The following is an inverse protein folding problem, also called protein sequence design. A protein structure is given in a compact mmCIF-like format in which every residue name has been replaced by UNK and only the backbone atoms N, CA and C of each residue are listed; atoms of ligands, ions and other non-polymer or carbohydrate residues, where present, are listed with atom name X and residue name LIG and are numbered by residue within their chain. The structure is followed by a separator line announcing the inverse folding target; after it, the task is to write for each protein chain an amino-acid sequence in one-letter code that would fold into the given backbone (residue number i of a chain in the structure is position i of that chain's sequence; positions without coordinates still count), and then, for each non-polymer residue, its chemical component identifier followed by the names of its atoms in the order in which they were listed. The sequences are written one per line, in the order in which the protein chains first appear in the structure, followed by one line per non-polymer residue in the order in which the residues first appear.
data_IF_958054910016
#
_entry.id   IF_958054910016
#
_cell.length_a   1.000
_cell.length_b   1.000
_cell.length_c   1.000
_cell.angle_alpha   90.00
_cell.angle_beta   90.00
_cell.angle_gamma   90.00
#
_symmetry.space_group_name_H-M   'P 1'
#
loop_
_entity.id
_entity.type
_entity.pdbx_description
1 polymer ?
#
# COMPACT_ATOMS: atom_id res chain seq x y z
N UNK A 1 -0.80 1.53 21.58
CA UNK A 1 -1.24 1.44 20.41
C UNK A 1 -1.70 0.24 19.64
N UNK A 2 -1.27 -0.56 20.06
CA UNK A 2 -1.21 -1.94 19.63
C UNK A 2 -2.85 -2.25 19.89
N UNK A 3 -3.45 -2.39 20.61
CA UNK A 3 -5.20 -2.14 21.04
C UNK A 3 -5.95 -1.79 20.14
N UNK A 4 -5.42 -0.17 19.57
CA UNK A 4 -6.70 0.42 18.85
C UNK A 4 -6.33 -0.40 17.38
N UNK A 5 -5.32 -0.72 16.54
CA UNK A 5 -4.63 -1.41 15.93
C UNK A 5 -5.62 -2.76 15.60
N UNK A 6 -5.51 -3.36 16.72
CA UNK A 6 -6.42 -4.18 16.39
C UNK A 6 -7.76 -4.00 16.61
N UNK A 7 -8.38 -2.78 17.18
CA UNK A 7 -9.89 -2.83 16.84
C UNK A 7 -10.24 -2.04 15.50
N UNK A 8 -9.41 -1.86 14.78
CA UNK A 8 -9.63 -1.11 13.53
C UNK A 8 -9.62 -2.58 12.61
N UNK A 9 -8.81 -3.37 12.69
CA UNK A 9 -8.53 -5.14 11.98
C UNK A 9 -9.83 -5.40 10.88
N UNK A 10 -11.09 -5.16 11.22
CA UNK A 10 -12.22 -5.85 10.83
C UNK A 10 -11.96 -4.64 9.64
N UNK A 11 -11.98 -3.24 9.61
CA UNK A 11 -12.33 -2.88 8.59
C UNK A 11 -10.96 -2.50 7.95
N UNK A 12 -10.10 -2.53 8.41
CA UNK A 12 -9.10 -2.64 7.36
C UNK A 12 -8.71 -3.93 6.28
N UNK A 13 -9.74 -4.99 7.56
CA UNK A 13 -9.52 -6.22 6.08
C UNK A 13 -10.42 -6.36 5.02
N UNK A 14 -11.93 -5.02 5.33
CA UNK A 14 -12.38 -4.64 3.84
C UNK A 14 -11.58 -3.97 3.28
N UNK A 15 -10.93 -3.45 3.51
CA UNK A 15 -10.26 -2.13 2.35
C UNK A 15 -9.59 -3.11 2.22
N UNK A 16 -8.74 -4.05 2.21
CA UNK A 16 -7.84 -4.83 1.75
C UNK A 16 -8.38 -5.88 0.85
N UNK A 17 -9.36 -6.31 1.77
CA UNK A 17 -10.36 -7.27 0.27
C UNK A 17 -10.70 -6.77 -1.23
N UNK A 18 -11.21 -5.25 -0.71
CA UNK A 18 -11.34 -4.58 -2.20
C UNK A 18 -10.58 -3.76 -3.26
N UNK A 19 -9.15 -4.16 -2.38
CA UNK A 19 -8.22 -4.31 -3.53
C UNK A 19 -7.22 -5.15 -3.82
N UNK A 20 -8.35 -5.92 -5.04
CA UNK A 20 -8.07 -7.01 -5.85
C UNK A 20 -6.83 -7.48 -6.22
N UNK A 21 -6.38 -6.62 -6.88
CA UNK A 21 -5.23 -6.70 -7.41
C UNK A 21 -3.79 -7.25 -6.61
N UNK A 22 -3.07 -8.42 -6.82
CA UNK A 22 -1.93 -8.38 -6.48
C UNK A 22 -0.51 -7.39 -6.26
N UNK A 23 -0.89 -6.66 -7.27
CA UNK A 23 0.13 -5.65 -7.72
C UNK A 23 -0.07 -4.72 -6.72
N UNK A 24 -1.22 -4.04 -6.90
CA UNK A 24 -1.56 -3.23 -5.57
C UNK A 24 -1.71 -3.39 -4.78
N UNK A 25 -1.60 -4.36 -4.18
CA UNK A 25 -1.24 -5.13 -2.56
C UNK A 25 0.24 -5.04 -2.30
N UNK A 26 0.76 -5.31 -3.23
CA UNK A 26 2.57 -5.89 -2.71
C UNK A 26 3.04 -3.72 -3.01
N UNK A 27 2.24 -3.38 -3.72
CA UNK A 27 2.97 -1.50 -3.92
C UNK A 27 2.54 -1.05 -2.74
N UNK A 28 1.14 -1.35 -1.71
CA UNK A 28 1.22 -1.09 -0.52
C UNK A 28 1.48 -1.65 0.26
N UNK A 29 1.93 -2.55 0.59
CA UNK A 29 3.19 -3.49 1.57
C UNK A 29 4.47 -2.49 1.81
N UNK A 30 4.74 -1.98 0.47
CA UNK A 30 5.74 -1.15 0.13
C UNK A 30 6.16 -0.24 0.67
N UNK A 31 5.36 0.94 -0.04
CA UNK A 31 4.65 2.05 0.77
C UNK A 31 5.10 2.23 2.30
N UNK A 32 3.79 1.03 2.64
CA UNK A 32 3.93 1.05 4.06
C UNK A 32 5.22 0.72 4.76
N UNK A 33 5.92 -0.12 4.20
CA UNK A 33 7.63 0.20 5.26
C UNK A 33 8.46 1.34 4.29
N UNK A 34 8.27 2.12 3.61
CA UNK A 34 8.64 3.02 3.23
C UNK A 34 8.77 4.42 3.36
N UNK A 35 7.80 4.11 4.27
CA UNK A 35 7.20 5.49 5.26
C UNK A 35 7.07 6.92 4.72
N UNK A 36 7.84 7.13 3.83
CA UNK A 36 8.01 9.02 3.57
C UNK A 36 8.67 9.16 2.29
N UNK A 37 9.28 8.42 1.53
CA UNK A 37 10.27 8.37 0.21
C UNK A 37 9.75 7.97 -0.91
N UNK A 38 8.05 6.94 -1.04
CA UNK A 38 7.95 6.58 -2.42
C UNK A 38 8.29 7.02 -3.36
N UNK A 39 8.97 6.55 -4.02
CA UNK A 39 10.11 7.13 -5.55
C UNK A 39 9.91 6.20 -6.37
N UNK A 40 9.23 5.57 -7.30
CA UNK A 40 9.07 4.32 -8.00
C UNK A 40 10.03 5.20 -8.92
N UNK A 41 11.33 4.30 -8.65
CA UNK A 41 12.40 4.42 -9.74
C UNK A 41 12.99 3.32 -10.60
N UNK A 42 13.67 3.34 -11.73
CA UNK A 42 13.99 2.19 -12.61
C UNK A 42 14.70 0.95 -11.42
N UNK A 43 15.52 1.14 -10.51
CA UNK A 43 15.91 0.12 -9.64
C UNK A 43 14.85 -0.44 -8.41
N UNK A 44 13.46 0.49 -8.25
CA UNK A 44 12.95 0.19 -7.41
C UNK A 44 11.75 -0.93 -8.20
N UNK A 45 11.97 -0.85 -9.95
CA UNK A 45 10.57 -2.05 -10.36
C UNK A 45 11.27 -3.48 -10.53
N UNK A 46 12.97 -3.53 -10.94
CA UNK A 46 13.54 -4.51 -10.78
C UNK A 46 13.62 -5.25 -9.48
N UNK A 47 13.73 -4.56 -8.36
CA UNK A 47 14.11 -4.99 -6.76
C UNK A 47 12.84 -5.73 -6.58
N UNK A 48 11.71 -5.36 -7.17
CA UNK A 48 9.86 -5.74 -6.34
C UNK A 48 9.58 -6.35 -7.31
N UNK A 49 9.99 -6.83 -8.30
CA UNK A 49 9.10 -7.44 -9.19
C UNK A 49 8.12 -6.89 -10.04
N UNK A 50 7.72 -5.68 -10.14
CA UNK A 50 6.68 -5.01 -10.70
C UNK A 50 7.04 -4.76 -11.97
N UNK A 51 6.04 -5.30 -12.98
CA UNK A 51 6.06 -5.55 -14.74
C UNK A 51 6.19 -3.94 -15.18
N UNK A 52 5.86 -2.72 -15.14
CA UNK A 52 6.66 -1.73 -15.65
C UNK A 52 6.19 -0.70 -14.57
N UNK A 53 6.79 0.74 -15.02
CA UNK A 53 5.98 1.90 -14.52
C UNK A 53 4.77 2.36 -14.92
N UNK A 54 4.63 2.00 -15.81
CA UNK A 54 3.21 2.25 -16.28
C UNK A 54 2.14 1.56 -15.40
N UNK A 55 2.53 0.29 -15.43
CA UNK A 55 1.43 -0.55 -13.87
C UNK A 55 1.74 0.00 -12.80
N UNK A 56 2.87 0.72 -12.47
CA UNK A 56 2.87 1.55 -11.15
C UNK A 56 2.18 2.48 -11.02
N UNK A 57 2.34 3.50 -12.60
CA UNK A 57 1.36 4.51 -12.40
C UNK A 57 -0.20 4.52 -12.41
N UNK A 58 -0.46 3.18 -13.02
CA UNK A 58 -2.25 2.77 -13.08
C UNK A 58 -2.74 2.38 -11.71
N UNK A 59 -1.46 1.93 -10.78
CA UNK A 59 -1.87 1.28 -9.67
C UNK A 59 -2.21 2.63 -8.76
N UNK A 60 -1.18 3.01 -8.63
CA UNK A 60 -1.30 4.66 -7.95
C UNK A 60 -2.20 5.55 -7.87
N UNK A 61 -2.79 5.38 -9.32
CA UNK A 61 -4.20 6.26 -9.63
C UNK A 61 -5.35 5.76 -9.35
N UNK A 62 -5.51 4.37 -9.22
CA UNK A 62 -6.71 3.43 -8.66
C UNK A 62 -6.74 3.88 -7.13
N UNK A 63 -5.21 3.69 -6.74
CA UNK A 63 -5.27 3.23 -5.15
C UNK A 63 -5.75 5.32 -4.60
N UNK A 64 -5.59 6.09 -5.26
CA UNK A 64 -5.82 7.39 -4.97
C UNK A 64 -6.97 7.72 -5.64
N UNK A 65 -8.04 7.15 -6.18
CA UNK A 65 -9.49 7.03 -6.23
C UNK A 65 -10.52 6.68 -5.54
N UNK A 66 -9.25 5.83 -4.51
CA UNK A 66 -9.88 4.98 -3.80
C UNK A 66 -10.22 5.35 -2.63
N UNK A 67 -9.39 6.40 -2.29
CA UNK A 67 -8.72 7.67 -1.03
C UNK A 67 -7.63 6.60 -0.10
N UNK A 68 -6.88 5.69 -0.83
CA UNK A 68 -6.38 4.63 0.03
C UNK A 68 -4.52 5.59 0.14
N UNK A 69 -4.39 6.12 -1.40
CA UNK A 69 -3.23 6.66 -0.98
C UNK A 69 -3.52 8.76 -1.09
N UNK A 70 -2.54 9.16 -1.04
CA UNK A 70 -2.69 10.68 -0.95
C UNK A 70 -1.34 11.05 -1.45
N UNK A 71 -0.85 11.67 -2.86
CA UNK A 71 0.56 11.91 -2.76
C UNK A 71 1.67 11.19 -2.45
N UNK A 72 1.36 9.85 -2.89
CA UNK A 72 2.81 9.10 -2.93
C UNK A 72 2.36 8.34 -1.49
N UNK A 73 1.54 8.36 -0.47
CA UNK A 73 1.98 7.94 0.43
C UNK A 73 0.54 7.85 1.02
N UNK A 74 0.16 6.34 1.87
CA UNK A 74 -1.31 5.43 2.17
C UNK A 74 -1.73 6.94 3.26
N UNK A 75 -2.62 7.19 2.88
CA UNK A 75 -3.28 8.36 3.22
C UNK A 75 -3.90 8.31 4.96
N UNK A 76 -4.04 7.07 5.78
CA UNK A 76 -4.67 6.48 7.17
C UNK A 76 -3.62 6.33 7.54
N UNK A 77 -2.62 6.77 8.53
CA UNK A 77 -1.79 6.01 9.50
C UNK A 77 -2.10 4.60 10.04
N UNK A 78 -3.12 4.04 10.63
CA UNK A 78 -3.49 2.71 11.45
C UNK A 78 -3.68 1.89 10.26
N UNK A 79 -4.03 2.89 9.25
CA UNK A 79 -3.76 1.18 7.89
C UNK A 79 -2.43 0.78 7.67
N UNK A 80 -1.86 1.99 7.25
CA UNK A 80 -0.23 1.80 7.46
C UNK A 80 0.35 0.87 8.52
N UNK A 81 0.28 1.56 9.63
CA UNK A 81 0.84 0.64 10.30
C UNK A 81 -0.08 -0.94 10.31
N UNK A 82 -0.95 -0.99 10.44
CA UNK A 82 -1.51 -2.41 10.21
C UNK A 82 -0.90 -3.32 9.19
N UNK A 83 -0.65 -2.27 7.68
CA UNK A 83 0.05 -3.49 6.81
C UNK A 83 1.20 -3.82 7.36
N UNK A 84 1.65 -2.60 7.85
CA UNK A 84 3.26 -3.16 8.20
C UNK A 84 3.41 -4.26 9.11
N UNK A 85 2.21 -4.76 9.84
CA UNK A 85 2.14 -5.45 10.58
C UNK A 85 1.88 -6.88 10.31
N UNK A 86 0.90 -6.68 9.45
CA UNK A 86 0.29 -8.25 9.33
C UNK A 86 0.64 -8.56 7.68
N UNK A 87 1.07 -7.96 7.08
CA UNK A 87 1.07 -8.39 5.21
C UNK A 87 2.55 -8.71 5.46
N UNK A 88 3.12 -9.52 5.14
CA UNK A 88 4.53 -10.02 4.59
C UNK A 88 4.35 -9.92 3.53
N UNK A 89 5.43 -9.90 2.13
CA UNK A 89 5.67 -10.13 0.60
C UNK A 89 6.34 -11.66 0.93
#
# INVERSE_FOLDING_TARGET
MDNLISSFSPGFEIIWRNVRSEYQRRLLIIMAKEDKNFKPNTKFIEEHDLKSFAHIRKAIITLEKMGIIHENRIADFFFREWIKREKII
#
